data_IF_574165786321
#
_entry.id   IF_574165786321
#
_cell.length_a   1.000
_cell.length_b   1.000
_cell.length_c   1.000
_cell.angle_alpha   90.00
_cell.angle_beta   90.00
_cell.angle_gamma   90.00
#
_symmetry.space_group_name_H-M   'P 1'
#
loop_
_entity.id
_entity.type
_entity.pdbx_description
1 polymer ?
#
# COMPACT_ATOMS: atom_id res chain seq x y z
N UNK A 1 -0.60 21.15 38.92
CA UNK A 1 -0.74 19.80 38.14
C UNK A 1 -0.51 20.07 36.76
N UNK A 2 -0.54 21.41 35.87
CA UNK A 2 -0.68 21.15 34.70
C UNK A 2 0.98 20.93 33.77
N UNK A 3 1.50 20.82 34.51
CA UNK A 3 3.23 20.35 33.97
C UNK A 3 3.01 19.31 33.06
N UNK A 4 2.45 18.09 33.86
CA UNK A 4 2.91 17.04 33.62
C UNK A 4 2.44 16.28 32.56
N UNK A 5 1.07 16.58 32.08
CA UNK A 5 -0.20 16.33 30.81
C UNK A 5 0.61 16.35 29.20
N UNK A 6 1.25 17.56 29.19
CA UNK A 6 2.21 17.69 28.37
C UNK A 6 3.46 17.30 27.35
N UNK A 7 4.11 16.75 28.56
CA UNK A 7 5.38 15.64 28.18
C UNK A 7 5.46 14.31 27.91
N UNK A 8 4.24 13.43 28.45
CA UNK A 8 4.02 12.46 28.01
C UNK A 8 3.55 11.65 26.54
N UNK A 9 2.95 12.88 26.53
CA UNK A 9 2.15 12.76 24.52
C UNK A 9 3.56 12.05 23.75
N UNK A 10 4.87 12.48 24.07
CA UNK A 10 5.73 12.37 23.28
C UNK A 10 6.43 11.06 22.98
N UNK A 11 5.52 10.39 21.83
CA UNK A 11 6.81 8.78 21.31
C UNK A 11 6.66 7.57 21.82
N UNK A 12 6.48 7.17 23.56
CA UNK A 12 6.24 6.14 24.16
C UNK A 12 5.65 5.41 24.61
N UNK A 13 4.31 5.65 24.23
CA UNK A 13 3.08 4.61 24.47
C UNK A 13 2.04 5.11 23.74
N UNK A 14 2.15 4.66 22.62
CA UNK A 14 1.04 4.29 21.85
C UNK A 14 0.48 3.29 21.32
N UNK A 15 0.11 2.24 22.38
CA UNK A 15 -0.64 1.18 22.13
C UNK A 15 -1.69 0.74 20.67
N UNK A 16 -2.40 1.80 20.38
CA UNK A 16 -3.24 2.08 19.28
C UNK A 16 -2.06 2.32 18.27
N UNK A 17 -1.03 3.20 17.75
CA UNK A 17 -0.04 3.03 16.72
C UNK A 17 0.51 1.60 16.63
N UNK A 18 0.61 0.93 17.38
CA UNK A 18 1.69 -0.75 17.18
C UNK A 18 0.22 -1.46 16.87
N UNK A 19 -1.45 -1.47 17.23
CA UNK A 19 -2.08 -2.11 16.88
C UNK A 19 -2.44 -1.68 15.65
N UNK A 20 -2.92 -0.34 15.33
CA UNK A 20 -2.79 0.00 13.72
C UNK A 20 -1.83 -0.45 12.48
N UNK A 21 -0.57 -0.37 13.19
CA UNK A 21 0.23 -0.81 12.05
C UNK A 21 0.29 -2.04 11.89
N UNK A 22 0.38 -3.13 13.22
CA UNK A 22 0.10 -4.62 13.08
C UNK A 22 -0.71 -5.02 12.24
N UNK A 23 -2.38 -4.53 12.56
CA UNK A 23 -3.57 -4.98 11.67
C UNK A 23 -2.74 -4.39 10.27
N UNK A 24 -2.67 -3.11 9.99
CA UNK A 24 -2.78 -2.95 8.42
C UNK A 24 -1.62 -3.86 8.00
N UNK A 25 -0.73 -3.84 8.34
CA UNK A 25 0.83 -4.72 8.03
C UNK A 25 0.38 -6.33 7.49
N UNK A 26 -0.51 -6.78 8.57
CA UNK A 26 -0.95 -8.40 8.31
C UNK A 26 -2.05 -8.00 7.31
N UNK A 27 -3.30 -7.35 7.51
CA UNK A 27 -4.15 -7.07 6.08
C UNK A 27 -3.63 -7.08 4.99
N UNK A 28 -2.52 -5.95 4.82
CA UNK A 28 -1.76 -6.02 3.45
C UNK A 28 -1.35 -6.84 2.97
N UNK A 29 -0.42 -7.69 3.58
CA UNK A 29 0.32 -8.55 3.87
C UNK A 29 0.01 -9.92 3.08
N UNK A 30 -1.30 -10.23 3.48
CA UNK A 30 -2.11 -11.45 3.23
C UNK A 30 -2.51 -10.98 1.91
N UNK A 31 -3.38 -9.72 1.27
CA UNK A 31 -2.98 -9.29 -0.35
C UNK A 31 -2.35 -9.15 -1.50
N UNK A 32 -1.20 -8.69 -0.35
CA UNK A 32 -0.20 -9.40 -1.77
C UNK A 32 1.14 -10.34 -1.73
N UNK A 33 0.76 -10.96 -0.58
CA UNK A 33 0.99 -12.99 -1.08
C UNK A 33 0.01 -13.39 -1.54
N UNK A 34 -0.77 -12.80 -2.27
CA UNK A 34 -1.80 -13.23 -2.65
C UNK A 34 -1.12 -13.05 -4.04
N UNK A 35 -1.05 -11.71 -4.44
CA UNK A 35 -0.78 -11.08 -5.69
C UNK A 35 0.37 -11.76 -6.26
N UNK A 36 1.35 -11.71 -5.29
CA UNK A 36 2.56 -13.01 -6.22
C UNK A 36 2.38 -14.27 -5.84
N UNK A 37 1.15 -14.79 -5.63
CA UNK A 37 1.23 -16.26 -5.20
C UNK A 37 0.16 -16.27 -6.92
N UNK A 38 -0.70 -15.57 -7.36
CA UNK A 38 -0.93 -15.43 -8.53
C UNK A 38 -0.58 -15.08 -9.89
N UNK A 39 0.71 -14.20 -9.65
CA UNK A 39 1.47 -13.86 -10.54
C UNK A 39 2.60 -15.43 -11.10
N UNK A 40 2.91 -15.71 -9.83
CA UNK A 40 4.15 -17.04 -10.21
C UNK A 40 3.00 -17.74 -10.78
N UNK A 41 1.88 -18.71 -10.76
CA UNK A 41 0.81 -19.39 -11.24
C UNK A 41 0.27 -19.14 -12.39
N UNK A 42 0.25 -17.76 -12.94
CA UNK A 42 -0.32 -17.15 -14.05
C UNK A 42 1.05 -17.36 -14.89
N UNK A 43 2.10 -18.12 -14.82
CA UNK A 43 2.78 -18.44 -15.83
C UNK A 43 2.81 -19.37 -16.02
N UNK A 44 2.83 -20.07 -17.81
CA UNK A 44 2.43 -21.15 -18.07
C UNK A 44 3.38 -22.60 -17.84
N UNK A 45 3.01 -23.68 -17.93
CA UNK A 45 4.16 -24.54 -17.16
C UNK A 45 4.77 -24.91 -18.40
N UNK A 46 4.30 -24.66 -19.92
CA UNK A 46 5.77 -24.54 -20.94
C UNK A 46 6.54 -23.98 -21.26
N UNK A 47 6.63 -22.87 -20.39
CA UNK A 47 7.82 -22.09 -19.89
C UNK A 47 8.78 -22.51 -19.17
N UNK A 48 8.10 -23.65 -17.94
CA UNK A 48 9.31 -24.01 -17.01
C UNK A 48 9.34 -25.24 -17.27
N UNK A 49 8.48 -26.03 -18.21
CA UNK A 49 8.98 -27.13 -18.86
C UNK A 49 10.05 -26.62 -20.08
N UNK A 50 9.80 -26.21 -20.87
CA UNK A 50 10.67 -25.64 -21.66
C UNK A 50 12.66 -24.76 -21.36
N UNK A 51 12.39 -24.63 -20.13
CA UNK A 51 14.31 -24.27 -19.00
C UNK A 51 14.31 -25.21 -18.83
N UNK A 52 13.47 -26.23 -18.45
CA UNK A 52 14.09 -27.74 -17.79
C UNK A 52 14.36 -28.46 -18.96
N UNK A 53 14.53 -28.25 -19.98
CA UNK A 53 15.11 -28.94 -21.28
C UNK A 53 16.02 -28.43 -21.53
N UNK A 54 16.09 -26.91 -21.55
CA UNK A 54 17.53 -26.64 -21.75
C UNK A 54 18.71 -26.83 -20.69
N UNK A 55 18.18 -27.67 -19.63
CA UNK A 55 19.23 -28.15 -18.38
C UNK A 55 19.56 -27.05 -17.18
N UNK A 56 18.06 -26.09 -16.71
CA UNK A 56 18.46 -25.36 -16.01
C UNK A 56 17.83 -25.83 -14.90
N UNK A 57 18.67 -25.39 -13.49
CA UNK A 57 17.80 -26.19 -12.51
C UNK A 57 16.82 -25.60 -12.19
N UNK A 58 16.05 -25.24 -11.10
CA UNK A 58 15.14 -24.70 -10.28
C UNK A 58 15.27 -23.48 -10.29
N UNK A 59 16.40 -23.24 -9.61
CA UNK A 59 16.35 -21.75 -9.09
C UNK A 59 16.67 -20.79 -10.46
N UNK A 60 17.70 -21.34 -11.50
CA UNK A 60 18.06 -20.66 -12.48
C UNK A 60 16.53 -20.46 -13.64
N UNK A 61 15.68 -21.23 -13.62
CA UNK A 61 14.27 -20.85 -13.97
C UNK A 61 13.60 -20.13 -13.25
N UNK A 62 13.54 -20.20 -11.64
CA UNK A 62 13.14 -19.15 -11.20
C UNK A 62 13.16 -17.74 -11.66
N UNK A 63 14.75 -17.85 -11.30
CA UNK A 63 15.68 -16.34 -11.50
C UNK A 63 15.34 -15.66 -12.87
N UNK A 64 15.73 -16.87 -13.52
CA UNK A 64 16.07 -16.32 -15.23
C UNK A 64 14.34 -16.27 -16.28
N UNK A 65 13.79 -17.07 -16.04
CA UNK A 65 12.37 -17.21 -16.60
C UNK A 65 11.35 -16.90 -15.80
N UNK A 66 10.98 -17.43 -14.99
CA UNK A 66 9.73 -17.32 -13.68
C UNK A 66 9.60 -16.09 -13.46
N UNK A 67 10.80 -14.94 -12.70
CA UNK A 67 10.63 -13.77 -11.98
C UNK A 67 10.60 -12.94 -12.78
N UNK A 68 11.15 -12.36 -14.11
CA UNK A 68 10.83 -11.62 -14.85
C UNK A 68 9.38 -11.46 -15.22
N UNK A 69 8.69 -12.60 -15.92
CA UNK A 69 7.39 -12.41 -16.41
C UNK A 69 6.68 -12.62 -14.79
N UNK A 70 6.81 -12.78 -13.65
CA UNK A 70 6.07 -13.09 -12.50
C UNK A 70 5.63 -11.44 -12.30
N UNK A 71 6.99 -10.62 -12.37
CA UNK A 71 6.81 -9.28 -11.90
C UNK A 71 5.75 -8.85 -12.98
N UNK A 72 5.67 -8.91 -13.69
CA UNK A 72 4.82 -7.87 -14.79
C UNK A 72 3.11 -8.12 -14.25
N UNK A 73 2.99 -9.45 -13.83
CA UNK A 73 1.61 -9.92 -13.68
C UNK A 73 1.36 -9.17 -12.07
N UNK A 74 2.36 -9.35 -11.26
CA UNK A 74 2.29 -9.02 -9.60
C UNK A 74 2.17 -7.05 -9.38
N UNK A 75 3.49 -6.49 -10.24
CA UNK A 75 3.23 -4.94 -10.09
C UNK A 75 1.84 -4.03 -10.30
N UNK A 76 0.54 -4.61 -11.43
CA UNK A 76 -0.16 -4.01 -11.19
C UNK A 76 -0.97 -3.99 -10.03
N UNK A 77 -1.58 -4.96 -9.51
CA UNK A 77 -2.44 -5.04 -8.44
C UNK A 77 -1.65 -5.06 -7.43
N UNK A 78 -0.50 -5.20 -7.01
CA UNK A 78 0.63 -4.54 -5.94
C UNK A 78 0.40 -2.96 -5.85
N UNK A 79 0.00 -1.95 -6.65
CA UNK A 79 -0.30 -1.04 -7.00
C UNK A 79 -1.64 -0.84 -6.28
N UNK A 80 -2.57 -1.29 -6.49
CA UNK A 80 -3.88 -1.58 -5.91
C UNK A 80 -3.80 -1.75 -4.31
N UNK A 81 -3.43 -2.01 -3.85
CA UNK A 81 -2.84 -2.93 -2.55
C UNK A 81 -2.26 -1.06 -1.76
N UNK A 82 -1.48 -0.62 -2.31
CA UNK A 82 -0.91 0.76 -1.76
C UNK A 82 -1.87 1.72 -1.70
N UNK A 83 -2.83 2.10 -3.00
CA UNK A 83 -3.84 2.79 -3.06
C UNK A 83 -4.83 1.97 -1.98
N UNK A 84 -4.87 1.33 -1.82
CA UNK A 84 -5.82 0.72 -0.67
C UNK A 84 -5.35 0.82 0.60
N UNK A 85 -4.04 1.09 1.09
CA UNK A 85 -3.63 0.62 2.29
C UNK A 85 -3.47 2.48 2.36
N UNK A 86 -3.39 3.72 1.33
CA UNK A 86 -3.23 4.26 2.03
C UNK A 86 -4.23 5.61 2.02
N UNK A 87 -5.83 4.43 1.35
CA UNK A 87 -7.19 5.10 2.44
C UNK A 87 -7.69 3.82 3.24
N UNK A 88 -6.99 3.08 3.93
CA UNK A 88 -7.63 2.45 5.03
C UNK A 88 -6.72 2.92 6.38
N UNK A 89 -5.78 3.48 5.76
CA UNK A 89 -4.92 4.10 6.98
C UNK A 89 -6.18 5.14 7.79
N UNK A 90 -7.14 5.82 7.06
CA UNK A 90 -8.08 6.73 7.92
C UNK A 90 -8.70 6.20 8.65
N UNK A 91 -8.59 4.71 8.71
CA UNK A 91 -9.27 3.79 9.87
C UNK A 91 -8.86 4.28 11.40
N UNK A 92 -7.32 4.69 11.63
CA UNK A 92 -6.93 5.72 12.75
C UNK A 92 -7.78 6.46 13.31
N UNK A 93 -8.17 7.22 12.18
CA UNK A 93 -9.48 8.07 13.13
C UNK A 93 -10.45 7.11 14.15
N UNK A 94 -10.71 5.84 13.60
CA UNK A 94 -12.14 5.06 14.59
C UNK A 94 -11.00 4.91 15.92
N UNK A 95 -9.83 4.60 15.82
CA UNK A 95 -9.00 4.53 17.34
C UNK A 95 -8.89 5.85 18.11
N UNK A 96 -9.29 6.72 17.38
CA UNK A 96 -9.13 8.52 17.97
C UNK A 96 -7.30 8.24 18.15
N UNK A 97 -6.67 7.48 17.03
CA UNK A 97 -5.25 8.50 16.86
C UNK A 97 -5.17 9.05 16.05
N UNK A 98 -4.50 10.73 15.99
CA UNK A 98 -4.64 11.69 14.89
C UNK A 98 -3.69 11.24 13.76
N UNK A 99 -4.80 11.02 12.74
CA UNK A 99 -4.70 11.07 11.65
C UNK A 99 -5.57 12.29 10.92
N UNK A 100 -5.39 12.44 9.16
CA UNK A 100 -5.65 13.28 8.67
C UNK A 100 -7.12 13.58 8.66
N UNK A 101 -7.93 12.50 8.58
CA UNK A 101 -9.45 12.37 9.07
C UNK A 101 -10.11 12.93 10.32
N UNK A 102 -9.39 12.71 11.52
CA UNK A 102 -9.59 12.97 12.87
C UNK A 102 -9.13 14.80 12.73
N UNK A 103 -7.89 15.05 12.28
CA UNK A 103 -7.28 16.19 12.62
C UNK A 103 -8.41 17.43 11.63
N UNK A 104 -8.44 17.21 10.27
CA UNK A 104 -9.76 17.96 9.88
C UNK A 104 -11.09 17.88 9.62
N UNK A 105 -11.55 16.62 9.43
CA UNK A 105 -13.01 16.29 9.24
C UNK A 105 -13.79 16.27 11.32
N UNK A 106 -12.09 15.95 12.18
CA UNK A 106 -12.86 16.15 14.17
C UNK A 106 -12.63 17.14 14.38
N UNK A 107 -11.37 17.74 14.37
CA UNK A 107 -11.12 18.55 15.23
C UNK A 107 -11.67 20.40 14.60
N UNK A 108 -11.26 20.25 12.80
CA UNK A 108 -11.07 21.87 12.34
C UNK A 108 -12.78 21.52 12.18
N UNK A 109 -13.50 20.86 11.79
CA UNK A 109 -14.59 20.66 11.54
C UNK A 109 -15.75 21.18 12.75
N UNK A 110 -15.04 20.70 14.34
CA UNK A 110 -15.85 21.51 15.52
C UNK A 110 -15.05 22.23 15.77
N UNK A 111 -14.09 23.37 15.62
CA UNK A 111 -13.70 24.48 15.45
C UNK A 111 -14.66 25.70 14.70
N UNK A 112 -14.44 25.01 13.79
CA UNK A 112 -15.15 26.07 12.40
C UNK A 112 -16.14 26.15 12.39
N UNK A 113 -17.08 24.84 11.79
CA UNK A 113 -18.63 24.56 11.77
C UNK A 113 -18.65 24.65 10.50
N UNK A 114 -17.82 24.80 9.48
CA UNK A 114 -17.16 24.69 8.32
C UNK A 114 -17.20 23.40 7.33
N UNK A 115 -18.11 22.67 7.41
CA UNK A 115 -18.67 21.52 7.01
C UNK A 115 -18.20 21.04 5.36
N UNK A 116 -18.64 21.58 5.00
CA UNK A 116 -18.30 21.69 3.14
C UNK A 116 -16.70 21.92 3.16
N UNK A 117 -16.32 23.08 3.50
CA UNK A 117 -15.29 23.25 3.05
C UNK A 117 -14.01 22.01 4.04
N UNK A 118 -14.40 22.23 4.81
CA UNK A 118 -13.26 20.94 5.82
C UNK A 118 -13.32 19.61 5.16
N UNK A 119 -14.67 19.01 4.72
CA UNK A 119 -14.61 18.07 3.97
C UNK A 119 -13.96 17.79 2.79
N UNK A 120 -14.28 19.26 1.75
CA UNK A 120 -14.02 19.30 0.36
C UNK A 120 -11.86 18.88 0.74
N UNK A 121 -11.44 19.78 1.35
CA UNK A 121 -10.23 19.96 1.74
C UNK A 121 -9.22 18.57 2.03
N UNK A 122 -10.23 18.02 2.73
CA UNK A 122 -9.62 16.30 3.38
C UNK A 122 -9.96 15.72 1.76
N UNK A 123 -10.97 15.50 1.00
CA UNK A 123 -11.13 14.92 -0.06
C UNK A 123 -10.05 15.01 -1.14
N UNK A 124 -9.80 16.52 -1.51
CA UNK A 124 -8.81 16.80 -2.22
C UNK A 124 -7.37 16.62 -1.41
N UNK A 125 -6.91 16.48 -0.47
CA UNK A 125 -5.64 15.86 0.20
C UNK A 125 -5.29 14.56 -0.12
N UNK A 126 -6.63 13.52 -0.05
CA UNK A 126 -6.74 12.12 -0.42
C UNK A 126 -6.49 11.86 -1.56
N UNK A 127 -7.11 12.84 -2.70
CA UNK A 127 -7.05 12.84 -3.97
C UNK A 127 -5.44 12.54 -4.48
N UNK A 128 -4.99 13.98 -4.10
CA UNK A 128 -3.90 14.66 -4.59
C UNK A 128 -2.40 13.31 -4.16
N UNK A 129 -2.84 12.71 -2.98
CA UNK A 129 -2.22 11.59 -2.31
C UNK A 129 -2.37 10.78 -3.52
N UNK A 130 -3.34 10.06 -3.62
CA UNK A 130 -3.64 9.31 -4.43
C UNK A 130 -3.17 8.93 -5.69
N UNK A 131 -2.85 10.28 -5.99
CA UNK A 131 -3.20 10.82 -7.77
C UNK A 131 -0.85 10.94 -7.98
N UNK A 132 -0.49 11.13 -6.68
CA UNK A 132 0.81 10.96 -6.96
C UNK A 132 1.00 9.71 -6.72
N UNK A 133 0.67 8.55 -5.49
CA UNK A 133 1.04 7.14 -5.85
C UNK A 133 1.01 6.50 -7.05
N UNK A 134 -0.10 6.87 -7.50
CA UNK A 134 -0.66 6.11 -8.91
C UNK A 134 0.14 6.49 -10.22
N UNK A 135 0.74 8.26 -10.11
CA UNK A 135 1.09 8.57 -11.05
C UNK A 135 2.84 7.73 -10.79
N UNK A 136 3.43 7.79 -10.19
CA UNK A 136 4.54 7.20 -9.18
C UNK A 136 4.94 5.15 -9.78
N UNK A 137 3.47 4.65 -9.55
CA UNK A 137 3.13 3.12 -9.65
C UNK A 137 3.08 3.50 -11.40
N UNK A 138 2.51 3.56 -12.03
CA UNK A 138 2.24 3.86 -13.44
C UNK A 138 3.87 4.29 -14.21
N UNK A 139 4.53 5.09 -13.96
CA UNK A 139 5.71 5.55 -14.23
C UNK A 139 6.86 4.14 -13.95
N UNK A 140 7.01 3.81 -12.65
CA UNK A 140 7.60 2.32 -12.54
C UNK A 140 6.86 1.10 -13.39
N UNK A 141 5.48 1.42 -13.16
CA UNK A 141 5.33 -0.04 -14.47
C UNK A 141 5.62 0.24 -15.71
N UNK A 142 5.62 1.34 -16.37
CA UNK A 142 6.08 1.94 -17.70
C UNK A 142 7.76 1.55 -18.07
N UNK A 143 8.58 1.55 -17.25
CA UNK A 143 9.80 1.64 -17.04
C UNK A 143 10.16 -0.41 -16.76
N UNK A 144 9.00 -1.29 -16.27
CA UNK A 144 9.27 -2.73 -16.53
C UNK A 144 8.76 -2.92 -17.88
N UNK A 145 7.91 -2.60 -18.23
CA UNK A 145 7.01 -2.77 -19.52
C UNK A 145 8.26 -3.04 -20.66
N UNK A 146 8.66 -4.18 -20.98
CA UNK A 146 9.71 -4.59 -22.31
C UNK A 146 8.56 -4.70 -23.22
N UNK A 147 9.10 -3.73 -24.39
CA UNK A 147 8.59 -3.55 -26.01
C UNK A 147 8.51 -5.12 -26.35
N UNK A 148 7.73 -5.57 -26.42
CA UNK A 148 7.63 -6.57 -27.75
C UNK A 148 7.55 -6.21 -28.60
N UNK A 149 8.98 -6.24 -29.57
CA UNK A 149 9.28 -5.86 -30.57
C UNK A 149 8.42 -6.75 -31.81
#
# INVERSE_FOLDING_TARGET
DRGLVGSEMCIRDRPELIALTLALSLYTATFVAECVRAGIQGISKGQKEAAASLGLNTNQVLKLVIMPQALRIIIPPTTNQYLNLTKNSSLAAAIAYPDLVLVFAGTALMQTGRAIEIVSITMLTYLSISLAIAALMNWYNKSIEIKEK
#
